data_IF_251860565139
#
_entry.id   IF_251860565139
#
_cell.length_a   1.000
_cell.length_b   1.000
_cell.length_c   1.000
_cell.angle_alpha   90.00
_cell.angle_beta   90.00
_cell.angle_gamma   90.00
#
_symmetry.space_group_name_H-M   'P 1'
#
loop_
_entity.id
_entity.type
_entity.pdbx_description
1 polymer ?
#
# COMPACT_ATOMS: atom_id res chain seq x y z
N UNK A 1 53.00 40.68 -42.29
CA UNK A 1 51.74 41.18 -41.86
C UNK A 1 51.06 39.90 -41.46
N UNK A 2 51.04 38.96 -40.21
CA UNK A 2 50.08 38.11 -39.88
C UNK A 2 49.42 38.57 -38.51
N UNK A 3 48.07 38.54 -38.79
CA UNK A 3 46.76 39.11 -38.18
C UNK A 3 46.15 37.41 -37.25
N UNK A 4 46.46 37.65 -35.77
CA UNK A 4 46.20 36.75 -34.94
C UNK A 4 44.78 36.71 -34.59
N UNK A 5 43.93 35.43 -34.92
CA UNK A 5 42.96 34.69 -34.82
C UNK A 5 42.49 34.83 -33.42
N UNK A 6 41.38 35.66 -33.00
CA UNK A 6 40.80 35.35 -31.83
C UNK A 6 39.93 33.88 -31.60
N UNK A 7 40.12 33.66 -30.59
CA UNK A 7 39.20 31.88 -30.57
C UNK A 7 38.12 33.08 -29.15
N UNK A 8 37.03 33.11 -29.97
CA UNK A 8 35.79 33.48 -28.75
C UNK A 8 35.45 31.76 -28.62
N UNK A 9 35.46 32.04 -26.76
CA UNK A 9 35.16 30.96 -26.43
C UNK A 9 33.76 30.71 -25.55
N UNK A 10 33.03 30.55 -26.47
CA UNK A 10 31.71 30.60 -25.71
C UNK A 10 30.63 29.84 -24.69
N UNK A 11 31.08 30.07 -23.33
CA UNK A 11 31.19 29.45 -22.24
C UNK A 11 29.70 29.50 -21.91
N UNK A 12 29.44 28.22 -22.32
CA UNK A 12 27.19 27.56 -22.31
C UNK A 12 27.55 27.21 -20.82
N UNK A 13 26.96 28.12 -19.95
CA UNK A 13 25.81 27.85 -18.73
C UNK A 13 24.91 27.17 -18.83
N UNK A 14 25.38 25.57 -18.06
CA UNK A 14 24.77 24.98 -17.96
C UNK A 14 23.28 25.51 -16.62
N UNK A 15 22.56 25.91 -16.78
CA UNK A 15 20.96 26.49 -15.83
C UNK A 15 21.03 25.06 -15.46
N UNK A 16 21.83 24.17 -13.67
CA UNK A 16 20.80 23.26 -13.34
C UNK A 16 19.51 23.97 -12.69
N UNK A 17 18.99 23.61 -13.44
CA UNK A 17 17.43 23.53 -12.98
C UNK A 17 17.02 22.90 -12.23
N UNK A 18 16.96 23.48 -10.75
CA UNK A 18 17.03 22.84 -9.14
C UNK A 18 15.40 22.04 -9.16
N UNK A 19 15.24 20.66 -9.04
CA UNK A 19 14.07 19.79 -9.36
C UNK A 19 13.02 20.64 -8.40
N UNK A 20 12.07 20.77 -8.51
CA UNK A 20 10.92 21.45 -7.57
C UNK A 20 10.59 20.42 -6.31
N UNK A 21 10.50 20.74 -4.84
CA UNK A 21 10.08 19.45 -4.23
C UNK A 21 8.75 18.78 -4.41
N UNK A 22 9.12 17.61 -4.27
CA UNK A 22 8.18 16.58 -4.45
C UNK A 22 7.42 17.00 -3.24
N UNK A 23 5.63 17.36 -3.80
CA UNK A 23 4.23 17.40 -2.76
C UNK A 23 3.62 16.40 -3.61
N UNK A 24 2.85 15.69 -2.69
CA UNK A 24 1.45 14.87 -2.71
C UNK A 24 0.28 15.22 -2.02
N UNK A 25 -0.79 15.24 -2.92
CA UNK A 25 -2.38 14.43 -1.69
C UNK A 25 -2.43 13.40 -1.76
N UNK A 26 -2.84 13.21 -0.82
CA UNK A 26 -2.81 11.57 -0.21
C UNK A 26 -4.53 11.10 0.51
N UNK A 27 -5.03 10.62 -0.12
CA UNK A 27 -5.50 9.57 1.40
C UNK A 27 -4.72 8.58 2.16
N UNK A 28 -5.10 8.61 3.33
CA UNK A 28 -4.70 7.74 4.27
C UNK A 28 -6.47 7.24 5.49
N UNK A 29 -5.46 6.04 5.44
CA UNK A 29 -6.01 5.06 6.50
C UNK A 29 -5.59 5.25 7.58
N UNK A 30 -6.20 5.68 8.64
CA UNK A 30 -5.06 5.71 9.83
C UNK A 30 -5.41 5.59 11.12
N UNK A 31 -5.06 5.36 12.54
CA UNK A 31 -5.91 4.99 13.71
C UNK A 31 -6.25 6.17 14.14
N UNK A 32 -5.82 7.42 13.65
CA UNK A 32 -6.51 8.59 14.47
C UNK A 32 -7.03 9.70 13.45
N UNK A 33 -6.94 9.28 12.14
CA UNK A 33 -7.43 10.02 10.58
C UNK A 33 -7.38 9.27 9.48
N UNK A 34 -9.07 9.32 8.78
CA UNK A 34 -9.54 8.68 7.81
C UNK A 34 -9.45 9.63 6.88
N UNK A 35 -8.80 9.90 5.74
CA UNK A 35 -9.18 10.89 5.06
C UNK A 35 -8.73 11.37 3.79
N UNK A 36 -8.27 12.55 3.29
CA UNK A 36 -7.27 13.26 2.57
C UNK A 36 -6.41 14.53 2.84
N UNK A 37 -5.15 14.56 2.88
CA UNK A 37 -4.38 15.38 3.05
C UNK A 37 -4.00 16.32 1.16
N UNK A 38 -4.29 17.05 1.40
CA UNK A 38 -3.88 17.87 0.47
C UNK A 38 -2.03 18.69 0.41
N UNK A 39 -1.30 18.88 -0.82
CA UNK A 39 -0.26 18.52 -1.09
C UNK A 39 0.92 19.60 -0.18
N UNK A 40 -0.10 20.89 0.69
CA UNK A 40 0.46 22.04 1.62
C UNK A 40 0.11 21.10 2.97
N UNK A 41 -0.61 19.79 2.87
CA UNK A 41 -0.54 19.23 4.26
C UNK A 41 -1.95 19.78 4.85
N UNK A 42 -2.63 20.21 4.46
CA UNK A 42 -3.89 20.26 4.98
C UNK A 42 -5.43 19.07 4.69
N UNK A 43 -6.18 18.93 5.76
CA UNK A 43 -6.91 17.70 5.43
C UNK A 43 -8.35 18.84 5.13
N UNK A 44 -8.17 18.40 3.72
CA UNK A 44 -9.50 18.72 2.94
C UNK A 44 -10.58 17.80 2.86
N UNK A 45 -10.64 16.42 3.18
CA UNK A 45 -12.04 15.81 3.58
C UNK A 45 -11.55 14.68 4.60
N UNK A 46 -12.69 14.31 5.48
CA UNK A 46 -12.39 13.23 6.23
C UNK A 46 -13.62 12.41 6.75
N UNK A 47 -13.50 11.54 6.60
CA UNK A 47 -14.15 10.42 6.76
C UNK A 47 -15.48 10.16 8.23
N UNK A 48 -14.55 11.52 9.14
CA UNK A 48 -15.75 11.43 10.31
C UNK A 48 -15.20 10.36 11.20
N UNK A 49 -14.97 8.83 10.85
CA UNK A 49 -14.28 8.13 11.74
C UNK A 49 -13.12 7.47 11.38
N UNK A 50 -12.32 7.54 12.49
CA UNK A 50 -10.99 7.35 12.24
C UNK A 50 -10.50 5.55 12.62
N UNK A 51 -9.51 5.11 12.49
CA UNK A 51 -9.03 3.46 12.65
C UNK A 51 -9.36 2.93 11.51
N UNK A 52 -9.53 3.08 10.25
CA UNK A 52 -9.72 2.81 9.04
C UNK A 52 -8.27 1.94 8.91
N UNK A 53 -8.35 0.70 7.82
CA UNK A 53 -6.92 -0.34 7.69
C UNK A 53 -6.70 -0.36 6.48
N UNK A 54 -7.76 -0.16 5.46
CA UNK A 54 -7.87 -0.02 4.19
C UNK A 54 -8.74 1.12 3.84
N UNK A 55 -8.54 1.45 2.15
CA UNK A 55 -9.20 2.40 1.33
C UNK A 55 -8.42 2.67 0.47
N UNK A 56 -9.81 3.16 -0.61
CA UNK A 56 -9.25 3.96 -2.45
C UNK A 56 -9.76 5.79 -2.43
N UNK A 57 -9.37 5.94 -2.61
CA UNK A 57 -10.45 6.58 -4.05
C UNK A 57 -10.20 6.47 -5.47
N UNK A 58 -11.55 6.39 -5.77
CA UNK A 58 -12.13 5.24 -6.65
C UNK A 58 -11.72 6.47 -7.65
N UNK A 59 -11.72 5.94 -9.61
CA UNK A 59 -11.66 6.71 -10.33
C UNK A 59 -12.48 7.95 -10.19
N UNK A 60 -13.96 7.01 -9.77
CA UNK A 60 -15.36 8.09 -9.67
C UNK A 60 -15.77 8.95 -8.86
N UNK A 61 -14.06 9.15 -7.74
CA UNK A 61 -13.77 10.13 -6.90
C UNK A 61 -14.81 9.85 -6.01
N UNK A 62 -15.28 8.30 -5.77
CA UNK A 62 -15.92 7.93 -4.47
C UNK A 62 -14.98 7.31 -3.98
N UNK A 63 -15.26 7.25 -2.44
CA UNK A 63 -14.20 6.79 -0.89
C UNK A 63 -14.42 5.23 -0.54
N UNK A 64 -13.57 4.35 -1.05
CA UNK A 64 -14.14 3.28 -0.38
C UNK A 64 -13.10 2.75 0.85
N UNK A 65 -13.61 2.55 2.19
CA UNK A 65 -13.19 2.32 3.37
C UNK A 65 -13.34 1.12 3.95
N UNK A 66 -12.22 0.61 4.70
CA UNK A 66 -12.69 -0.58 4.99
C UNK A 66 -12.08 -0.06 7.00
N UNK A 67 -12.74 -0.38 7.84
CA UNK A 67 -12.66 -0.40 9.23
C UNK A 67 -12.65 -1.73 9.81
N UNK A 68 -12.66 -2.07 11.19
CA UNK A 68 -12.51 -3.22 11.23
C UNK A 68 -14.38 -4.01 11.26
N UNK A 69 -14.98 -3.33 11.47
CA UNK A 69 -16.40 -3.41 11.69
C UNK A 69 -17.56 -3.30 10.45
N UNK A 70 -16.71 -2.65 9.55
CA UNK A 70 -17.80 -2.22 8.39
C UNK A 70 -16.79 -1.92 7.48
N UNK A 71 -17.29 -1.88 5.88
CA UNK A 71 -16.62 -1.68 4.55
C UNK A 71 -17.78 -0.41 4.26
N UNK A 72 -17.24 0.81 3.72
CA UNK A 72 -18.35 1.84 3.19
C UNK A 72 -17.54 2.22 1.98
N UNK A 73 -18.66 2.74 1.00
CA UNK A 73 -18.28 3.75 0.21
C UNK A 73 -18.82 5.19 0.06
N UNK A 74 -18.48 6.00 0.19
CA UNK A 74 -18.70 7.22 0.14
C UNK A 74 -18.61 8.37 -1.12
N UNK A 75 -19.23 8.74 -1.57
CA UNK A 75 -19.27 9.87 -2.17
C UNK A 75 -18.37 11.16 -1.96
N UNK A 76 -17.73 12.27 -2.65
CA UNK A 76 -17.08 13.26 -2.07
C UNK A 76 -17.90 13.92 -1.12
N UNK A 77 -19.24 14.08 -1.22
CA UNK A 77 -20.19 14.82 -0.12
C UNK A 77 -20.78 14.34 0.90
N UNK A 78 -20.06 12.65 1.44
CA UNK A 78 -20.06 11.98 2.55
C UNK A 78 -21.38 11.27 2.21
N UNK A 79 -22.17 10.96 1.54
CA UNK A 79 -23.06 10.27 1.35
C UNK A 79 -22.96 8.75 1.00
N UNK A 80 -23.26 7.87 2.08
CA UNK A 80 -23.05 6.31 1.94
C UNK A 80 -23.91 5.57 0.55
N UNK A 81 -23.15 5.10 -0.08
CA UNK A 81 -23.74 4.36 -1.33
C UNK A 81 -23.49 3.23 -1.54
N UNK A 82 -22.15 2.62 -0.33
CA UNK A 82 -22.14 0.85 -0.20
C UNK A 82 -22.06 0.92 1.39
N UNK A 83 -22.54 -0.20 1.62
CA UNK A 83 -22.05 -0.71 2.84
C UNK A 83 -21.95 -2.55 3.02
N UNK A 84 -21.00 -2.48 3.88
CA UNK A 84 -21.38 -4.15 4.44
C UNK A 84 -20.74 -3.81 5.66
N UNK A 85 -21.59 -4.47 6.63
CA UNK A 85 -20.50 -5.23 7.31
C UNK A 85 -20.29 -6.56 8.07
N UNK A 86 -19.21 -6.71 8.70
CA UNK A 86 -18.79 -8.37 8.73
C UNK A 86 -19.52 -9.33 9.48
N UNK A 87 -19.69 -10.40 8.78
CA UNK A 87 -20.75 -11.75 9.46
C UNK A 87 -19.99 -11.65 11.23
N UNK A 88 -20.94 -11.77 11.86
CA UNK A 88 -21.02 -12.04 13.34
C UNK A 88 -19.97 -13.06 13.99
N UNK A 89 -19.74 -14.25 13.40
CA UNK A 89 -18.60 -15.16 13.35
C UNK A 89 -17.42 -14.44 13.47
N UNK A 90 -17.08 -13.46 12.72
CA UNK A 90 -15.96 -13.07 12.51
C UNK A 90 -15.88 -12.17 13.07
N UNK A 91 -14.24 -11.60 13.58
CA UNK A 91 -13.76 -10.36 14.53
C UNK A 91 -13.24 -8.99 13.98
N UNK A 92 -12.89 -9.41 12.33
CA UNK A 92 -12.83 -8.09 11.53
C UNK A 92 -12.93 -8.06 10.13
N UNK A 93 -12.85 -7.23 9.64
CA UNK A 93 -12.27 -6.48 8.55
C UNK A 93 -11.12 -6.25 8.15
N UNK A 94 -10.17 -6.98 7.44
CA UNK A 94 -8.91 -6.92 6.94
C UNK A 94 -8.37 -5.92 5.81
N UNK A 95 -9.19 -6.00 4.96
CA UNK A 95 -9.15 -5.02 3.18
C UNK A 95 -10.46 -5.11 2.82
N UNK A 96 -10.44 -4.31 1.89
CA UNK A 96 -11.49 -3.69 1.03
C UNK A 96 -10.94 -3.09 -0.29
N UNK A 97 -11.43 -3.76 -1.51
CA UNK A 97 -10.82 -2.85 -2.87
C UNK A 97 -11.58 -3.40 -3.99
N UNK A 98 -11.96 -2.15 -4.52
CA UNK A 98 -13.09 -2.01 -5.80
C UNK A 98 -12.25 -3.08 -6.84
N UNK A 99 -13.42 -3.86 -7.18
CA UNK A 99 -12.84 -4.68 -8.89
C UNK A 99 -13.61 -4.25 -9.88
N UNK A 100 -12.95 -4.44 -10.87
CA UNK A 100 -13.17 -3.57 -12.73
C UNK A 100 -14.76 -4.10 -12.91
N UNK A 101 -15.05 -5.43 -11.79
CA UNK A 101 -16.59 -5.73 -12.62
C UNK A 101 -17.38 -5.19 -11.30
N UNK A 102 -17.21 -4.42 -10.90
CA UNK A 102 -18.34 -3.77 -9.54
C UNK A 102 -18.33 -4.05 -8.35
N UNK A 103 -17.92 -5.18 -8.14
CA UNK A 103 -17.71 -5.84 -6.55
C UNK A 103 -17.10 -5.46 -6.23
N UNK A 104 -17.07 -5.68 -4.26
CA UNK A 104 -15.46 -5.19 -3.65
C UNK A 104 -15.43 -6.38 -3.16
N UNK A 105 -13.96 -6.73 -3.30
CA UNK A 105 -13.39 -7.44 -2.29
C UNK A 105 -13.05 -6.91 -0.87
N UNK A 106 -13.22 -8.04 -0.46
CA UNK A 106 -13.34 -7.80 1.15
C UNK A 106 -12.79 -8.88 1.92
N UNK A 107 -12.05 -8.99 2.67
CA UNK A 107 -11.33 -10.26 3.97
C UNK A 107 -11.97 -9.74 4.96
N UNK A 108 -12.37 -11.02 5.23
CA UNK A 108 -13.04 -11.44 7.07
C UNK A 108 -12.27 -11.87 7.80
N UNK A 109 -11.95 -11.60 8.84
CA UNK A 109 -10.91 -12.46 9.52
C UNK A 109 -11.56 -13.01 10.96
N UNK A 110 -11.49 -14.06 11.94
CA UNK A 110 -11.93 -14.27 12.55
C UNK A 110 -11.46 -15.74 12.68
N UNK A 111 -12.94 -16.54 13.24
CA UNK A 111 -12.89 -17.88 13.44
C UNK A 111 -13.52 -18.60 11.96
N UNK A 112 -13.46 -17.62 11.10
CA UNK A 112 -13.80 -18.16 9.61
C UNK A 112 -12.92 -17.28 8.56
N UNK A 113 -11.62 -17.45 8.72
CA UNK A 113 -11.03 -16.54 7.85
C UNK A 113 -11.39 -16.46 6.64
N UNK A 114 -11.99 -15.50 5.82
CA UNK A 114 -12.15 -15.98 4.10
C UNK A 114 -12.06 -14.26 3.39
N UNK A 115 -11.93 -14.57 1.94
CA UNK A 115 -11.76 -13.59 0.65
C UNK A 115 -13.30 -13.72 0.49
N UNK A 116 -13.93 -12.27 0.41
CA UNK A 116 -15.32 -12.28 -0.54
C UNK A 116 -15.43 -11.43 -1.79
N UNK A 117 -15.69 -12.09 -2.61
CA UNK A 117 -16.42 -10.47 -3.67
C UNK A 117 -17.91 -10.20 -3.22
N UNK A 118 -17.74 -9.13 -2.80
CA UNK A 118 -19.86 -8.70 -2.43
C UNK A 118 -20.12 -7.73 -3.96
N UNK A 119 -21.06 -7.91 -4.08
CA UNK A 119 -21.88 -7.29 -5.49
C UNK A 119 -22.50 -5.85 -5.02
N UNK A 120 -22.20 -4.58 -5.85
CA UNK A 120 -22.98 -3.72 -5.40
C UNK A 120 -24.55 -3.33 -4.22
N UNK A 121 -24.96 -4.72 -4.36
CA UNK A 121 -26.52 -4.96 -3.79
C UNK A 121 -26.19 -5.65 -2.41
N UNK A 122 -24.65 -5.89 -1.64
CA UNK A 122 -24.36 -6.39 -1.16
C UNK A 122 -24.32 -7.75 -0.69
N UNK A 123 -24.50 -8.51 -1.58
CA UNK A 123 -24.75 -10.46 -1.92
C UNK A 123 -23.20 -10.94 -2.26
N UNK A 124 -23.19 -11.83 -1.63
CA UNK A 124 -21.42 -12.73 -1.64
C UNK A 124 -21.76 -13.17 -3.22
N UNK A 125 -20.66 -12.96 -3.93
CA UNK A 125 -20.68 -13.87 -5.18
C UNK A 125 -19.51 -14.43 -5.30
N UNK A 126 -18.86 -14.56 -4.44
CA UNK A 126 -17.81 -15.24 -4.32
C UNK A 126 -16.93 -15.36 -2.94
N UNK A 127 -16.96 -16.43 -2.57
CA UNK A 127 -16.11 -16.81 -0.82
C UNK A 127 -15.07 -17.55 -1.26
N UNK A 128 -13.79 -17.73 -0.76
CA UNK A 128 -12.87 -18.72 -0.46
C UNK A 128 -12.16 -17.95 1.12
N UNK A 129 -12.02 -19.35 1.59
CA UNK A 129 -11.50 -19.60 2.32
C UNK A 129 -9.71 -19.44 2.63
N UNK A 130 -9.60 -18.50 3.66
CA UNK A 130 -8.25 -18.11 3.45
C UNK A 130 -7.57 -19.53 5.01
N UNK A 131 -6.35 -19.52 4.66
CA UNK A 131 -5.70 -20.45 5.55
C UNK A 131 -4.58 -19.53 5.92
N UNK A 132 -4.74 -18.62 7.02
CA UNK A 132 -3.62 -17.97 7.62
C UNK A 132 -2.58 -18.59 8.80
N UNK A 133 -2.75 -19.90 9.13
CA UNK A 133 -1.89 -20.64 10.13
C UNK A 133 -1.89 -20.23 11.42
N UNK A 134 -2.98 -18.97 12.08
CA UNK A 134 -2.82 -18.91 13.42
C UNK A 134 -4.39 -18.67 13.62
N UNK A 135 -4.58 -18.98 14.48
CA UNK A 135 -5.80 -18.44 15.10
C UNK A 135 -6.41 -17.09 15.43
N UNK A 136 -4.96 -16.49 15.75
CA UNK A 136 -5.02 -14.70 16.24
C UNK A 136 -5.60 -13.79 14.97
N UNK A 137 -7.00 -13.79 15.19
CA UNK A 137 -7.75 -12.76 14.25
C UNK A 137 -7.13 -11.83 13.77
N UNK A 138 -6.63 -11.13 14.38
CA UNK A 138 -5.59 -9.87 14.43
C UNK A 138 -4.09 -9.77 13.94
N UNK A 139 -3.76 -11.21 13.31
CA UNK A 139 -2.69 -11.38 12.32
C UNK A 139 -2.68 -12.43 11.54
N UNK A 140 -4.00 -12.64 11.22
CA UNK A 140 -4.24 -13.48 10.07
C UNK A 140 -3.85 -12.99 9.08
N UNK A 141 -4.57 -12.11 8.21
CA UNK A 141 -4.72 -11.58 6.89
C UNK A 141 -4.28 -9.76 6.80
N UNK A 142 -4.08 -9.26 5.98
CA UNK A 142 -4.06 -7.96 5.89
C UNK A 142 -4.26 -7.78 4.07
N UNK A 143 -4.20 -6.64 3.78
CA UNK A 143 -4.29 -6.02 2.62
C UNK A 143 -4.11 -7.19 1.31
N UNK A 144 -5.07 -8.08 0.83
CA UNK A 144 -5.28 -9.20 -0.08
C UNK A 144 -5.99 -8.33 -1.25
N UNK A 145 -5.30 -8.88 -2.30
CA UNK A 145 -5.27 -8.15 -3.76
C UNK A 145 -6.02 -9.09 -5.02
N UNK A 146 -6.99 -8.73 -5.67
CA UNK A 146 -7.01 -9.97 -6.52
C UNK A 146 -6.05 -9.17 -8.24
N UNK A 147 -5.76 -10.24 -8.53
CA UNK A 147 -4.64 -10.44 -9.47
C UNK A 147 -5.38 -10.27 -10.89
N UNK A 148 -4.53 -9.34 -12.26
CA UNK A 148 -5.58 -9.81 -13.68
C UNK A 148 -5.73 -11.34 -13.40
N UNK A 149 -5.10 -12.25 -12.93
CA UNK A 149 -5.21 -13.70 -13.34
C UNK A 149 -6.39 -14.03 -12.81
N UNK A 150 -7.35 -13.29 -11.82
CA UNK A 150 -8.81 -13.69 -11.50
C UNK A 150 -8.21 -14.20 -10.02
N UNK A 151 -6.88 -14.80 -9.89
CA UNK A 151 -6.53 -15.16 -8.51
C UNK A 151 -6.80 -14.08 -7.98
N UNK A 152 -6.10 -14.50 -6.22
CA UNK A 152 -6.24 -13.62 -4.99
C UNK A 152 -4.87 -13.73 -4.20
N UNK A 153 -4.24 -12.44 -4.13
CA UNK A 153 -3.05 -12.23 -3.33
C UNK A 153 -3.08 -11.89 -1.87
N UNK A 154 -2.85 -12.76 -1.01
CA UNK A 154 -3.13 -12.65 0.40
C UNK A 154 -2.03 -12.78 1.46
N UNK A 155 -1.70 -11.58 1.72
CA UNK A 155 -0.36 -12.12 2.91
C UNK A 155 -1.14 -11.85 4.30
N UNK A 156 -0.04 -13.50 4.99
CA UNK A 156 -0.66 -14.00 6.09
C UNK A 156 0.75 -13.57 6.82
N UNK A 157 0.35 -12.55 7.70
CA UNK A 157 1.39 -12.00 9.20
C UNK A 157 1.81 -13.50 9.78
N UNK A 158 1.53 -14.50 10.47
CA UNK A 158 2.39 -15.02 11.42
C UNK A 158 2.42 -16.45 10.80
N UNK A 159 1.82 -16.59 9.36
CA UNK A 159 2.02 -17.84 8.26
C UNK A 159 3.55 -17.48 8.05
N UNK A 160 4.39 -15.80 7.85
CA UNK A 160 5.30 -15.50 7.08
C UNK A 160 5.15 -16.15 6.05
N UNK A 161 3.94 -15.81 4.78
CA UNK A 161 3.91 -16.41 3.80
C UNK A 161 3.01 -15.10 2.98
N UNK A 162 2.75 -14.74 1.75
CA UNK A 162 2.25 -14.21 0.80
C UNK A 162 1.44 -15.37 -0.11
N UNK A 163 0.07 -15.38 0.22
CA UNK A 163 -0.26 -16.97 -0.64
C UNK A 163 -0.75 -16.28 -1.92
N UNK A 164 -1.23 -16.84 -3.13
CA UNK A 164 -2.14 -16.95 -4.09
C UNK A 164 -3.09 -18.23 -3.81
N UNK A 165 -4.34 -17.44 -3.89
CA UNK A 165 -5.40 -18.31 -4.08
C UNK A 165 -6.21 -18.20 -5.19
N UNK A 166 -6.42 -18.81 -6.29
CA UNK A 166 -7.45 -19.19 -7.16
C UNK A 166 -9.09 -19.07 -6.75
N UNK A 167 -9.93 -18.49 -7.62
CA UNK A 167 -11.20 -19.02 -7.00
C UNK A 167 -12.30 -19.94 -5.99
N UNK A 168 -11.74 -20.59 -6.46
CA UNK A 168 -12.03 -22.16 -5.68
C UNK A 168 -11.24 -22.69 -4.50
N UNK A 169 -10.36 -21.45 -4.27
CA UNK A 169 -9.71 -21.82 -2.64
C UNK A 169 -8.62 -22.66 -2.50
N UNK A 170 -8.05 -22.88 -3.92
CA UNK A 170 -6.69 -23.47 -3.62
C UNK A 170 -5.66 -22.77 -3.38
N UNK A 171 -4.45 -22.70 -2.90
CA UNK A 171 -3.30 -21.76 -2.80
C UNK A 171 -2.73 -22.86 -4.24
N UNK A 172 -1.76 -21.75 -5.28
CA UNK A 172 -1.25 -22.09 -6.25
C UNK A 172 0.41 -21.55 -6.04
N UNK A 173 0.02 -20.36 -5.44
CA UNK A 173 2.06 -20.05 -5.25
C UNK A 173 1.81 -19.40 -3.65
N UNK A 174 2.98 -19.91 -2.73
CA UNK A 174 3.39 -19.52 -1.98
C UNK A 174 4.80 -18.68 -2.35
N UNK A 175 4.56 -17.51 -1.55
CA UNK A 175 6.22 -16.53 -1.13
C UNK A 175 6.74 -16.92 0.39
N UNK A 176 7.35 -16.89 0.98
CA UNK A 176 7.88 -16.71 2.19
C UNK A 176 8.62 -15.59 2.39
N UNK A 177 8.25 -15.55 3.80
CA UNK A 177 9.19 -13.95 4.49
C UNK A 177 10.09 -14.34 5.50
N UNK A 178 10.21 -15.42 5.80
CA UNK A 178 10.89 -15.80 6.74
C UNK A 178 12.36 -16.38 6.29
N UNK A 179 12.81 -15.94 5.23
CA UNK A 179 14.14 -16.27 4.39
C UNK A 179 15.34 -16.14 4.95
N UNK A 180 16.19 -16.20 5.37
CA UNK A 180 17.53 -16.50 5.77
C UNK A 180 18.48 -15.00 5.09
N UNK A 181 18.08 -14.89 3.84
CA UNK A 181 18.94 -13.83 3.70
C UNK A 181 18.09 -12.24 3.94
N UNK A 182 17.13 -12.43 4.84
CA UNK A 182 15.93 -11.58 5.18
C UNK A 182 16.45 -11.48 7.02
N UNK A 183 16.86 -12.40 7.30
CA UNK A 183 17.38 -12.27 9.25
C UNK A 183 16.53 -13.54 9.58
N UNK A 184 15.17 -14.75 8.48
CA UNK A 184 15.00 -15.60 8.85
C UNK A 184 14.12 -15.11 9.97
N UNK A 185 13.44 -16.14 10.70
CA UNK A 185 12.14 -15.90 11.52
C UNK A 185 12.37 -15.56 12.16
N UNK A 186 12.99 -15.03 12.99
CA UNK A 186 13.49 -14.05 14.37
C UNK A 186 13.75 -12.55 13.71
N UNK A 187 13.44 -12.15 13.05
CA UNK A 187 13.41 -11.17 12.15
C UNK A 187 11.93 -10.53 11.90
N UNK A 188 11.05 -11.27 12.72
CA UNK A 188 9.71 -11.47 12.59
C UNK A 188 9.16 -10.33 11.27
N UNK A 189 9.71 -10.91 9.94
CA UNK A 189 9.22 -10.26 8.74
C UNK A 189 7.38 -10.53 8.37
N UNK A 190 7.17 -10.37 8.70
CA UNK A 190 5.54 -10.19 8.71
C UNK A 190 4.54 -9.54 7.55
N UNK A 191 4.85 -10.09 6.64
CA UNK A 191 3.39 -9.44 5.02
C UNK A 191 2.56 -8.69 5.63
N UNK A 192 2.56 -7.68 5.27
CA UNK A 192 1.24 -6.78 5.90
C UNK A 192 0.68 -6.36 4.69
N UNK A 193 1.09 -5.98 3.63
CA UNK A 193 0.51 -5.22 2.23
C UNK A 193 1.31 -6.36 1.11
N UNK A 194 1.37 -6.74 0.21
CA UNK A 194 1.34 -7.90 -1.20
C UNK A 194 0.95 -7.05 -2.49
N UNK A 195 1.55 -6.66 -3.19
CA UNK A 195 1.37 -6.14 -4.47
C UNK A 195 1.94 -6.92 -5.75
N UNK A 196 1.19 -6.97 -6.68
CA UNK A 196 2.35 -7.37 -7.88
C UNK A 196 1.98 -6.45 -8.59
N UNK A 197 2.98 -6.79 -8.98
CA UNK A 197 4.04 -5.28 -9.91
C UNK A 197 3.86 -5.28 -11.61
N UNK A 198 4.18 -4.64 -12.77
CA UNK A 198 3.42 -5.03 -14.20
C UNK A 198 4.66 -6.25 -14.65
N UNK A 199 5.99 -5.87 -13.55
CA UNK A 199 7.18 -6.89 -14.80
C UNK A 199 6.64 -8.16 -13.63
N UNK A 200 5.83 -8.64 -13.57
CA UNK A 200 5.46 -9.90 -12.36
C UNK A 200 6.04 -10.25 -11.39
N UNK A 201 6.56 -9.32 -10.67
CA UNK A 201 6.97 -9.17 -9.12
C UNK A 201 6.10 -9.12 -8.18
N UNK A 202 6.47 -9.18 -6.90
CA UNK A 202 5.72 -9.04 -5.66
C UNK A 202 6.18 -8.39 -4.59
N UNK A 203 5.67 -6.44 -4.64
CA UNK A 203 6.57 -5.82 -3.36
C UNK A 203 5.23 -6.40 -1.97
N UNK A 204 6.18 -6.36 -1.14
CA UNK A 204 5.74 -6.90 -0.02
C UNK A 204 6.02 -5.68 1.08
N UNK A 205 5.60 -5.24 2.34
CA UNK A 205 5.89 -4.34 3.01
C UNK A 205 6.25 -5.79 4.75
N UNK A 206 7.35 -5.61 4.91
CA UNK A 206 6.86 -6.62 6.21
C UNK A 206 7.19 -5.99 7.56
N UNK A 207 5.91 -5.98 8.15
CA UNK A 207 5.76 -4.65 9.54
C UNK A 207 6.62 -4.77 10.33
N UNK A 208 6.83 -6.14 11.03
CA UNK A 208 7.57 -6.05 12.19
C UNK A 208 9.01 -5.90 11.67
N UNK A 209 9.27 -6.75 10.85
CA UNK A 209 10.88 -6.73 9.98
C UNK A 209 11.67 -5.14 9.58
N UNK A 210 10.39 -4.17 9.64
CA UNK A 210 10.70 -3.16 9.44
C UNK A 210 12.03 -2.47 7.89
N UNK A 211 10.84 -3.35 6.93
CA UNK A 211 11.87 -3.26 5.75
C UNK A 211 10.73 -3.89 4.38
N UNK A 212 10.86 -3.32 3.38
CA UNK A 212 9.58 -3.16 1.96
C UNK A 212 10.63 -4.26 0.87
N UNK A 213 10.39 -5.42 0.46
CA UNK A 213 10.85 -6.07 -0.05
C UNK A 213 10.53 -6.33 -1.45
N UNK A 214 10.79 -6.77 -2.48
CA UNK A 214 10.50 -6.94 -3.89
C UNK A 214 10.96 -8.69 -4.59
N UNK A 215 9.82 -9.28 -4.52
CA UNK A 215 10.12 -10.95 -4.69
C UNK A 215 9.82 -10.93 -6.04
N UNK A 216 10.91 -11.78 -6.92
CA UNK A 216 11.01 -12.06 -8.20
C UNK A 216 9.43 -13.30 -8.02
N UNK A 217 8.93 -13.82 -9.73
CA UNK A 217 7.61 -14.73 -9.47
C UNK A 217 8.25 -16.16 -8.87
N UNK A 218 9.72 -16.66 -8.72
CA UNK A 218 10.43 -17.73 -8.23
C UNK A 218 10.11 -17.40 -6.28
N UNK A 219 9.90 -16.32 -5.84
CA UNK A 219 10.46 -16.18 -4.50
C UNK A 219 11.59 -15.60 -4.08
N UNK A 220 12.68 -15.28 -4.94
CA UNK A 220 13.96 -14.38 -4.54
C UNK A 220 13.70 -13.07 -4.34
N UNK A 221 14.22 -13.09 -3.81
CA UNK A 221 14.46 -11.53 -3.10
C UNK A 221 15.41 -10.69 -4.49
N UNK A 222 14.83 -9.18 -4.96
CA UNK A 222 15.53 -8.96 -6.34
C UNK A 222 15.89 -7.34 -5.65
N UNK A 223 15.09 -7.36 -4.45
CA UNK A 223 15.33 -5.57 -4.15
C UNK A 223 14.52 -5.75 -3.18
N UNK A 224 15.45 -4.74 -2.24
CA UNK A 224 15.14 -4.33 -0.58
C UNK A 224 15.18 -2.94 -0.60
N UNK A 225 14.44 -2.62 0.62
CA UNK A 225 14.84 -1.40 1.44
C UNK A 225 14.44 -1.47 2.88
N UNK A 226 15.61 -1.10 3.99
CA UNK A 226 15.37 -1.31 5.67
C UNK A 226 15.69 0.21 6.28
N UNK A 227 15.87 0.07 7.31
CA UNK A 227 16.47 1.33 7.96
C UNK A 227 17.96 0.83 7.83
N UNK A 228 18.59 0.33 7.45
CA UNK A 228 20.05 0.39 7.13
C UNK A 228 20.70 1.08 5.96
N UNK A 229 19.08 1.53 5.18
CA UNK A 229 19.35 1.93 3.82
C UNK A 229 19.61 3.71 4.42
N UNK A 230 19.00 4.04 5.60
CA UNK A 230 18.82 5.59 5.82
C UNK A 230 19.36 6.08 6.98
N UNK A 231 19.90 7.26 6.98
CA UNK A 231 20.01 7.87 8.79
C UNK A 231 19.43 8.29 9.37
N UNK A 232 18.03 8.68 9.27
CA UNK A 232 16.83 8.67 9.59
C UNK A 232 16.18 7.53 10.19
N UNK A 233 16.45 6.74 9.21
CA UNK A 233 16.00 5.16 10.23
C UNK A 233 14.27 5.50 10.17
N UNK A 234 13.44 5.32 9.05
CA UNK A 234 11.83 5.67 8.77
C UNK A 234 11.42 4.38 8.95
N UNK A 235 11.97 3.27 9.17
CA UNK A 235 10.68 2.48 9.29
C UNK A 235 10.23 2.20 10.36
N UNK A 236 8.86 1.82 10.70
CA UNK A 236 8.56 1.45 12.27
C UNK A 236 7.22 1.21 11.99
N UNK A 237 7.04 -0.90 12.09
CA UNK A 237 6.20 -1.48 11.82
C UNK A 237 5.39 -0.75 10.16
N UNK A 238 5.84 -1.27 8.59
CA UNK A 238 5.89 -0.13 7.78
C UNK A 238 4.35 -1.23 7.23
N UNK A 239 3.47 -0.91 6.86
CA UNK A 239 1.53 -1.53 6.36
C UNK A 239 1.38 -1.20 4.95
N UNK A 240 0.98 -0.56 4.76
CA UNK A 240 0.81 0.19 3.19
C UNK A 240 2.04 0.88 2.50
N UNK A 241 1.60 0.09 1.21
CA UNK A 241 2.93 1.26 0.42
C UNK A 241 2.01 1.36 -1.01
N UNK A 242 2.59 1.89 -2.13
CA UNK A 242 2.12 2.27 -3.37
C UNK A 242 3.28 1.89 -3.89
N UNK A 243 3.35 1.75 -4.99
CA UNK A 243 4.27 1.77 -6.31
C UNK A 243 3.70 2.88 -7.21
N UNK A 244 4.15 4.19 -7.35
CA UNK A 244 4.33 5.18 -8.52
C UNK A 244 4.55 4.56 -10.03
N UNK A 245 4.17 5.42 -10.65
CA UNK A 245 4.36 5.53 -12.40
C UNK A 245 6.00 5.02 -12.55
N UNK A 246 6.37 6.56 -11.89
CA UNK A 246 7.78 6.66 -11.90
C UNK A 246 9.01 5.65 -11.57
N UNK A 247 8.42 4.15 -10.82
CA UNK A 247 9.18 3.19 -10.49
C UNK A 247 9.40 3.40 -8.46
N UNK A 248 9.08 4.87 -8.37
CA UNK A 248 9.25 4.87 -6.91
C UNK A 248 7.78 4.36 -5.94
N UNK A 249 8.88 4.05 -4.85
CA UNK A 249 7.48 3.36 -3.61
C UNK A 249 7.41 4.13 -2.18
N UNK A 250 6.09 4.85 -2.30
CA UNK A 250 5.58 5.37 -1.06
C UNK A 250 5.35 4.50 -0.24
N UNK A 251 5.58 4.40 1.29
CA UNK A 251 5.56 3.17 2.72
C UNK A 251 4.91 4.25 3.65
N UNK A 252 4.36 3.82 4.10
CA UNK A 252 3.56 4.24 5.33
C UNK A 252 3.86 3.54 6.43
N UNK A 253 4.78 4.37 7.33
CA UNK A 253 5.32 4.24 8.31
C UNK A 253 4.30 3.98 9.66
N UNK A 254 3.35 3.17 9.99
CA UNK A 254 2.16 3.19 11.17
C UNK A 254 2.71 3.22 12.55
N UNK A 255 4.33 2.75 12.90
CA UNK A 255 4.51 2.30 14.30
C UNK A 255 5.59 3.68 14.27
N UNK A 256 5.57 4.82 13.45
CA UNK A 256 6.49 5.90 13.69
C UNK A 256 6.15 6.55 14.72
N UNK A 257 6.86 6.39 15.46
CA UNK A 257 7.15 7.76 16.63
C UNK A 257 8.05 8.96 16.93
N UNK A 258 8.50 8.57 15.89
CA UNK A 258 9.77 10.13 15.02
C UNK A 258 8.45 11.05 13.81
N UNK A 259 9.22 11.87 13.46
CA UNK A 259 8.50 12.92 12.62
C UNK A 259 7.98 12.18 11.53
N UNK A 260 8.66 11.39 11.09
CA UNK A 260 8.61 10.58 9.17
C UNK A 260 7.30 9.71 9.54
N UNK A 261 5.70 9.71 9.01
CA UNK A 261 4.86 8.57 8.80
C UNK A 261 5.03 8.04 7.54
N UNK A 262 5.20 9.02 6.68
CA UNK A 262 4.97 8.32 5.60
C UNK A 262 6.12 8.45 4.60
N UNK A 263 6.80 8.30 3.43
CA UNK A 263 8.02 8.46 3.15
C UNK A 263 8.29 7.59 1.79
N UNK A 264 8.97 8.33 0.28
CA UNK A 264 8.74 7.94 -0.87
C UNK A 264 10.38 7.53 -1.08
N UNK A 265 10.52 6.71 -1.51
CA UNK A 265 11.84 6.17 -1.82
C UNK A 265 12.13 5.60 -3.71
N UNK A 266 13.03 6.15 -4.08
CA UNK A 266 13.56 5.87 -5.59
C UNK A 266 13.90 4.35 -5.94
N UNK A 267 13.66 3.67 -6.95
CA UNK A 267 14.72 2.28 -6.85
C UNK A 267 16.06 2.05 -6.80
N UNK A 268 16.80 3.19 -6.73
CA UNK A 268 18.24 3.71 -5.89
C UNK A 268 18.18 3.88 -4.40
N UNK A 269 17.01 3.37 -3.71
CA UNK A 269 16.99 3.51 -2.18
C UNK A 269 16.83 5.03 -2.03
N UNK A 270 16.93 6.35 -2.79
CA UNK A 270 17.34 7.24 -1.98
C UNK A 270 15.66 8.03 -1.73
N UNK A 271 15.50 8.07 -0.41
CA UNK A 271 14.43 9.39 0.37
C UNK A 271 14.42 10.48 -0.61
N UNK A 272 13.07 10.73 -1.30
CA UNK A 272 12.88 11.55 -2.14
C UNK A 272 11.67 12.84 -1.43
N UNK A 273 10.95 12.20 -0.82
CA UNK A 273 9.43 12.61 -0.50
C UNK A 273 9.01 12.39 1.08
N UNK A 274 9.05 13.08 2.43
CA UNK A 274 8.71 12.79 3.29
C UNK A 274 7.02 13.37 4.32
N UNK A 275 6.60 12.81 4.44
CA UNK A 275 5.49 13.31 5.25
C UNK A 275 5.46 13.19 6.73
N UNK A 276 5.83 14.18 7.24
CA UNK A 276 6.01 14.16 8.63
C UNK A 276 4.71 15.32 9.54
N UNK A 277 3.34 15.40 8.67
CA UNK A 277 2.24 15.56 9.77
C UNK A 277 1.83 14.58 10.93
N UNK A 278 1.01 15.15 11.37
CA UNK A 278 0.38 14.81 12.85
C UNK A 278 -0.18 13.01 12.49
N UNK A 279 -0.34 12.62 11.66
CA UNK A 279 -1.64 11.13 11.31
C UNK A 279 0.00 10.01 10.97
N UNK A 280 -0.32 9.10 11.82
CA UNK A 280 -0.13 7.64 11.21
C UNK A 280 -1.12 7.30 10.20
N UNK A 281 -0.30 6.27 9.61
CA UNK A 281 -1.24 5.40 8.28
C UNK A 281 -0.96 3.78 8.35
N UNK A 282 -2.12 3.04 8.55
CA UNK A 282 -1.96 1.80 7.68
C UNK A 282 -2.01 1.56 6.61
N UNK A 283 -2.75 2.48 5.92
CA UNK A 283 -2.50 2.80 4.10
C UNK A 283 -2.45 4.07 3.45
N UNK A 284 -2.32 4.24 2.60
CA UNK A 284 -1.76 5.41 1.77
C UNK A 284 -2.35 5.48 0.51
N UNK A 285 -2.71 6.35 -0.41
CA UNK A 285 -3.05 6.44 -1.95
C UNK A 285 -2.63 7.85 -2.29
N UNK A 286 -1.54 7.90 -2.97
CA UNK A 286 -0.89 9.32 -3.62
C UNK A 286 -2.12 9.51 -4.55
N UNK A 287 -2.85 11.09 -4.06
CA UNK A 287 -3.76 11.12 -5.48
C UNK A 287 -3.03 12.03 -6.55
N UNK A 288 -2.52 13.36 -6.19
CA UNK A 288 -1.80 14.12 -7.17
C UNK A 288 -0.30 14.10 -6.78
N UNK A 289 0.62 14.40 -7.82
CA UNK A 289 2.13 15.21 -7.23
C UNK A 289 2.42 16.38 -7.92
N UNK A 290 2.58 17.59 -7.42
CA UNK A 290 3.00 18.75 -7.83
C UNK A 290 2.03 19.68 -9.20
N UNK A 291 0.39 19.14 -8.25
CA UNK A 291 -0.87 19.52 -8.72
C UNK A 291 -1.52 18.27 -9.59
N UNK A 292 -0.42 17.63 -10.57
CA UNK A 292 -0.77 16.45 -11.19
C UNK A 292 -1.09 15.23 -10.86
N UNK A 293 -2.51 14.96 -11.48
CA UNK A 293 -3.08 13.59 -11.18
C UNK A 293 -2.32 12.72 -11.29
N UNK A 294 -2.30 11.55 -10.68
CA UNK A 294 -2.04 10.09 -10.91
C UNK A 294 -3.03 9.68 -11.93
N UNK A 295 -2.10 9.11 -12.70
CA UNK A 295 -3.34 8.40 -14.21
C UNK A 295 -3.01 6.86 -13.92
N UNK A 296 -4.07 6.28 -14.05
CA UNK A 296 -4.18 4.87 -13.96
C UNK A 296 -4.93 4.25 -12.31
N UNK A 297 -4.73 2.77 -12.49
CA UNK A 297 -5.30 2.14 -10.85
C UNK A 297 -4.32 2.34 -10.06
N UNK A 298 -3.90 2.82 -8.62
CA UNK A 298 -2.83 2.53 -8.21
C UNK A 298 -2.33 1.06 -7.81
N UNK A 299 -1.36 1.18 -7.85
CA UNK A 299 -1.03 -0.34 -7.92
C UNK A 299 -0.18 -0.48 -5.98
N UNK A 300 -1.01 -0.89 -4.83
CA UNK A 300 -0.91 -0.69 -4.00
C UNK A 300 -1.67 -1.82 -3.05
#
# INVERSE_FOLDING_TARGET
MRLPLALTLCLVAALAHAEEPIRHSFFIAGPSFTGIIDEVGKEVWDAGKAGARDGFVLPGGNILIAWADVVREFTPDRKVVFEYAKAAENREIGTAARLANGNTLITELGAKPRLLEVTPEGKVAVEVVLLPETDNAHMQTRMARKLASGNYLAPHLLAFKVKEYTPEGKVVREIPTDLESLGGRQAENWPFTAIALENGNTLVNLTHGNKTVEFDREGKVVWQVSNDDFAEKPFADPCGAQRLPNGNTVIASYGAKGDIKVFEVTPQKKMVWTYTGKHRAHEIQVLTTNGKKLEGLPLK
#
